data_IF_576968144697
#
_entry.id   IF_576968144697
#
_cell.length_a   1.000
_cell.length_b   1.000
_cell.length_c   1.000
_cell.angle_alpha   90.00
_cell.angle_beta   90.00
_cell.angle_gamma   90.00
#
_symmetry.space_group_name_H-M   'P 1'
#
loop_
_entity.id
_entity.type
_entity.pdbx_description
1 polymer ?
#
# COMPACT_ATOMS: atom_id res chain seq x y z
N UNK A 1 -19.33 -8.08 -2.46
CA UNK A 1 -20.69 -7.19 -2.91
C UNK A 1 -20.03 -5.44 -2.85
N UNK A 2 -20.16 -4.98 -3.24
CA UNK A 2 -19.80 -3.30 -3.59
C UNK A 2 -21.01 -3.03 -2.48
N UNK A 3 -20.43 -2.35 -1.03
CA UNK A 3 -21.18 -1.88 -0.23
C UNK A 3 -21.66 -0.67 -0.44
N UNK A 4 -22.69 0.04 -1.17
CA UNK A 4 -23.26 1.56 -0.88
C UNK A 4 -24.06 1.71 0.00
N UNK A 5 -24.15 3.13 0.21
CA UNK A 5 -25.02 2.97 1.38
C UNK A 5 -25.60 5.21 1.01
N UNK A 6 -26.47 5.19 1.12
CA UNK A 6 -27.18 6.20 0.56
C UNK A 6 -26.81 7.90 1.48
N UNK A 7 -25.63 8.50 0.75
CA UNK A 7 -25.57 9.59 1.17
C UNK A 7 -26.81 10.92 1.08
N UNK A 8 -27.11 11.31 2.31
CA UNK A 8 -28.25 11.94 2.79
C UNK A 8 -27.51 13.51 2.28
N UNK A 9 -26.51 13.89 2.41
CA UNK A 9 -25.86 15.29 1.97
C UNK A 9 -25.78 15.17 0.41
N UNK A 10 -25.74 14.31 -0.25
CA UNK A 10 -25.68 14.17 -2.17
C UNK A 10 -26.67 13.96 -2.89
N UNK A 11 -27.68 13.47 -1.43
CA UNK A 11 -28.80 12.51 -2.06
C UNK A 11 -28.85 11.40 -3.12
N UNK A 12 -27.57 10.28 -2.77
CA UNK A 12 -27.19 9.57 -3.71
C UNK A 12 -26.79 8.24 -3.20
N UNK A 13 -26.34 7.21 -3.73
CA UNK A 13 -26.05 5.96 -3.29
C UNK A 13 -24.26 5.95 -3.44
N UNK A 14 -23.63 6.13 -2.80
CA UNK A 14 -22.14 6.31 -2.64
C UNK A 14 -21.46 5.08 -1.96
N UNK A 15 -20.32 4.88 -2.17
CA UNK A 15 -19.51 4.25 -1.56
C UNK A 15 -19.23 4.19 -0.33
N UNK A 16 -20.09 2.99 0.82
CA UNK A 16 -19.54 3.25 2.20
C UNK A 16 -18.99 3.52 2.82
N UNK A 17 -17.44 3.91 2.32
CA UNK A 17 -16.60 4.18 3.07
C UNK A 17 -16.86 6.19 2.73
N UNK A 18 -17.69 6.95 1.91
CA UNK A 18 -17.27 7.94 1.34
C UNK A 18 -18.77 8.42 2.24
N UNK A 19 -19.29 7.64 2.62
CA UNK A 19 -21.24 8.41 3.36
C UNK A 19 -20.75 8.08 4.45
N UNK A 20 -21.01 9.46 5.28
CA UNK A 20 -21.19 10.25 6.63
C UNK A 20 -22.37 9.84 7.55
N UNK A 21 -22.43 8.68 8.34
CA UNK A 21 -23.51 8.20 8.76
C UNK A 21 -22.93 8.33 10.22
N UNK A 22 -22.88 9.09 11.04
CA UNK A 22 -22.59 9.13 12.43
C UNK A 22 -21.08 8.60 13.09
N UNK A 23 -20.76 8.80 14.20
CA UNK A 23 -19.85 8.48 14.39
C UNK A 23 -18.48 7.21 14.56
N UNK A 24 -18.45 6.92 13.61
CA UNK A 24 -17.81 5.56 12.40
C UNK A 24 -16.75 6.08 13.99
N UNK A 25 -16.47 4.58 14.41
CA UNK A 25 -14.90 4.29 15.05
C UNK A 25 -14.36 4.87 13.91
N UNK A 26 -13.25 5.65 14.03
CA UNK A 26 -12.20 6.04 13.04
C UNK A 26 -11.57 4.58 13.24
N UNK A 27 -11.92 3.92 11.60
CA UNK A 27 -11.35 2.36 11.51
C UNK A 27 -9.63 2.89 11.11
N UNK A 28 -8.94 2.49 11.69
CA UNK A 28 -7.49 2.81 12.19
C UNK A 28 -7.05 1.96 10.06
N UNK A 29 -8.18 1.43 9.86
CA UNK A 29 -7.73 0.61 8.63
C UNK A 29 -7.75 1.76 7.59
N UNK A 30 -8.33 2.83 7.69
CA UNK A 30 -8.32 4.15 6.32
C UNK A 30 -7.14 4.95 6.53
N UNK A 31 -6.50 5.10 7.53
CA UNK A 31 -5.40 6.17 6.99
C UNK A 31 -4.82 5.72 6.02
N UNK A 32 -4.65 7.00 5.14
CA UNK A 32 -4.32 7.00 3.85
C UNK A 32 -2.61 6.48 4.07
N UNK A 33 -1.87 5.40 3.73
CA UNK A 33 -0.91 5.37 4.19
C UNK A 33 0.62 6.57 3.24
N UNK A 34 -0.46 7.44 2.12
CA UNK A 34 0.53 8.76 1.76
C UNK A 34 0.33 9.61 2.08
N UNK A 35 -0.59 10.03 3.64
CA UNK A 35 -1.02 11.09 4.29
C UNK A 35 0.38 11.22 5.17
N UNK A 36 1.45 12.08 4.89
CA UNK A 36 2.13 12.91 4.98
C UNK A 36 3.50 12.27 4.99
N UNK A 37 3.46 10.99 3.50
CA UNK A 37 4.53 10.72 2.67
C UNK A 37 5.02 11.59 1.43
N UNK A 38 6.05 11.37 1.21
CA UNK A 38 6.41 12.05 0.22
C UNK A 38 6.05 11.27 -1.58
N UNK A 39 6.66 12.27 -2.05
CA UNK A 39 5.83 11.84 -4.01
C UNK A 39 6.91 10.18 -4.33
N UNK A 40 6.32 9.37 -4.22
CA UNK A 40 7.13 8.09 -4.41
C UNK A 40 6.46 6.78 -4.66
N UNK A 41 7.02 5.46 -5.21
CA UNK A 41 6.74 4.20 -4.86
C UNK A 41 6.60 3.28 -3.44
N UNK A 42 6.15 3.22 -2.74
CA UNK A 42 5.81 2.19 -1.62
C UNK A 42 5.31 1.07 -1.50
N UNK A 43 5.49 -0.11 -0.64
CA UNK A 43 5.07 -1.85 -0.43
C UNK A 43 4.35 -1.15 0.86
N UNK A 44 3.31 -2.61 0.55
CA UNK A 44 2.46 -2.36 2.12
C UNK A 44 3.32 -3.48 2.62
N UNK A 45 4.30 -3.92 3.85
CA UNK A 45 4.99 -4.59 4.63
C UNK A 45 3.96 -5.91 4.98
N UNK A 46 2.71 -5.69 5.17
CA UNK A 46 1.42 -6.61 6.06
C UNK A 46 0.84 -7.30 4.72
N UNK A 47 1.02 -7.29 3.22
CA UNK A 47 0.33 -8.19 2.57
C UNK A 47 2.24 -9.10 2.09
N UNK A 48 3.12 -8.54 3.29
CA UNK A 48 4.58 -9.44 2.61
C UNK A 48 5.42 -8.97 1.31
N UNK A 49 4.61 -7.57 1.30
CA UNK A 49 5.25 -6.65 0.23
C UNK A 49 5.02 -7.16 -1.20
N UNK A 50 3.79 -7.58 -1.52
CA UNK A 50 3.30 -7.89 -2.51
C UNK A 50 2.84 -7.01 -3.38
N UNK A 51 1.84 -6.29 -2.72
CA UNK A 51 1.39 -4.97 -3.68
C UNK A 51 2.33 -4.21 -2.82
N UNK A 52 1.93 -2.83 -4.16
CA UNK A 52 3.08 -2.02 -3.88
C UNK A 52 1.63 -0.64 -4.82
N UNK A 53 2.21 0.99 -3.83
CA UNK A 53 1.56 1.98 -4.35
C UNK A 53 1.97 2.99 -4.32
N UNK A 54 1.35 4.23 -5.24
CA UNK A 54 2.12 5.44 -5.78
C UNK A 54 1.48 6.69 -4.87
N UNK A 55 2.04 6.94 -4.10
CA UNK A 55 2.15 8.58 -3.39
C UNK A 55 2.18 9.72 -4.46
N UNK A 56 1.27 10.55 -4.58
CA UNK A 56 1.57 11.44 -5.40
C UNK A 56 0.28 12.61 -4.40
N UNK A 57 1.10 14.03 -4.33
CA UNK A 57 0.42 15.00 -3.77
C UNK A 57 -0.31 14.63 -2.28
N UNK A 58 0.12 13.69 -1.34
CA UNK A 58 -0.44 12.90 -0.28
C UNK A 58 -1.63 11.97 -0.83
N UNK A 59 -1.60 11.70 -1.43
CA UNK A 59 -2.94 10.93 -2.10
C UNK A 59 -2.26 9.61 -2.72
N UNK A 60 -2.98 8.20 -2.28
CA UNK A 60 -2.58 7.50 -3.42
C UNK A 60 -3.21 7.55 -4.59
N UNK A 61 -2.05 7.49 -5.77
CA UNK A 61 -2.48 7.60 -7.36
C UNK A 61 -2.44 6.95 -7.87
N UNK A 62 -1.93 5.74 -7.38
CA UNK A 62 -1.93 4.31 -8.32
C UNK A 62 -1.82 2.80 -7.37
N UNK A 63 -1.67 1.75 -7.26
CA UNK A 63 -1.53 0.65 -6.96
C UNK A 63 -1.97 -0.58 -7.26
N UNK A 64 -1.06 -2.03 -7.18
CA UNK A 64 -0.60 -2.96 -8.16
C UNK A 64 -0.06 -4.03 -7.44
N UNK A 65 -0.68 -5.08 -7.59
CA UNK A 65 0.31 -6.04 -7.22
C UNK A 65 1.22 -6.91 -7.66
N UNK A 66 2.11 -7.25 -7.31
CA UNK A 66 3.91 -8.35 -8.14
C UNK A 66 2.77 -9.94 -8.54
N UNK A 67 3.36 -10.19 -9.33
CA UNK A 67 2.67 -10.98 -10.27
C UNK A 67 3.68 -12.14 -9.83
N UNK A 68 3.41 -13.86 -9.85
CA UNK A 68 4.20 -14.82 -9.58
C UNK A 68 4.66 -15.01 -8.41
N UNK A 69 4.83 -14.45 -7.07
CA UNK A 69 5.66 -14.41 -5.82
C UNK A 69 6.41 -13.77 -6.12
N UNK A 70 6.63 -12.59 -6.52
CA UNK A 70 7.41 -11.86 -6.47
C UNK A 70 7.42 -10.52 -5.66
N UNK A 71 7.91 -10.08 -5.47
CA UNK A 71 7.74 -8.78 -4.50
C UNK A 71 8.18 -7.10 -5.16
N UNK A 72 7.87 -6.17 -4.19
CA UNK A 72 7.64 -5.09 -5.09
C UNK A 72 9.66 -4.65 -3.95
N UNK A 73 10.31 -4.56 -5.17
CA UNK A 73 11.64 -3.69 -4.64
C UNK A 73 11.73 -2.59 -4.67
N UNK A 74 11.74 -1.79 -3.38
CA UNK A 74 11.63 -0.32 -2.86
C UNK A 74 12.63 0.05 -3.46
N UNK A 75 14.46 -0.77 -3.71
CA UNK A 75 15.50 0.07 -4.17
C UNK A 75 15.40 0.19 -5.77
N UNK A 76 14.63 -0.37 -6.53
CA UNK A 76 14.18 -0.65 -7.88
C UNK A 76 13.29 -0.18 -8.73
N UNK A 77 12.44 0.27 -7.22
CA UNK A 77 10.88 0.40 -7.69
C UNK A 77 10.16 -0.33 -8.72
N UNK A 78 10.39 -1.80 -8.94
CA UNK A 78 9.71 -2.44 -9.29
C UNK A 78 9.17 -4.27 -8.86
N UNK A 79 9.00 -4.91 -9.13
CA UNK A 79 8.82 -6.16 -8.80
C UNK A 79 9.92 -7.07 -9.40
N UNK A 80 10.32 -8.23 -7.94
CA UNK A 80 11.18 -8.64 -7.97
C UNK A 80 11.67 -9.96 -7.94
N UNK A 81 12.74 -11.02 -7.22
CA UNK A 81 12.94 -12.12 -6.94
C UNK A 81 12.98 -11.95 -5.51
N UNK A 82 12.21 -12.60 -4.58
CA UNK A 82 12.35 -12.28 -3.09
C UNK A 82 14.41 -12.33 -2.65
N UNK A 83 14.88 -12.59 -3.33
CA UNK A 83 15.84 -12.84 -3.17
C UNK A 83 17.03 -11.96 -3.11
N UNK A 84 16.55 -10.71 -4.32
CA UNK A 84 17.31 -9.84 -4.75
C UNK A 84 16.85 -8.33 -3.27
N UNK A 85 16.04 -8.96 -2.70
CA UNK A 85 14.98 -7.71 -1.99
C UNK A 85 15.37 -8.14 -0.36
N UNK A 86 16.16 -6.96 -0.06
CA UNK A 86 16.58 -6.56 1.73
C UNK A 86 15.43 -7.22 2.44
N UNK A 87 15.44 -7.76 3.56
CA UNK A 87 14.54 -7.62 4.85
C UNK A 87 13.81 -6.64 5.23
N UNK A 88 12.88 -6.86 5.48
CA UNK A 88 12.21 -7.58 5.69
C UNK A 88 11.10 -8.06 4.70
N UNK A 89 11.18 -7.77 3.57
CA UNK A 89 10.55 -7.97 2.17
C UNK A 89 11.06 -9.05 1.57
N UNK A 90 12.27 -9.02 1.92
CA UNK A 90 13.00 -10.35 1.06
C UNK A 90 14.53 -10.76 1.81
N UNK A 91 14.81 -11.91 0.94
CA UNK A 91 15.23 -12.91 1.47
C UNK A 91 17.36 -12.42 1.27
N UNK A 92 17.45 -11.23 0.78
CA UNK A 92 18.67 -10.62 0.66
C UNK A 92 19.57 -10.27 2.16
N UNK A 93 20.04 -11.42 2.45
CA UNK A 93 20.93 -11.05 3.69
C UNK A 93 22.36 -9.44 2.95
N UNK A 94 22.52 -8.72 3.42
CA UNK A 94 23.45 -8.38 3.38
C UNK A 94 24.61 -9.11 3.67
N UNK A 95 25.39 -10.00 2.43
CA UNK A 95 26.23 -10.26 2.89
C UNK A 95 27.17 -9.80 3.80
N UNK A 96 27.88 -9.90 5.60
CA UNK A 96 29.29 -9.64 5.66
C UNK A 96 30.14 -9.87 5.10
N UNK A 97 30.72 -8.62 4.42
CA UNK A 97 32.22 -8.45 3.79
C UNK A 97 32.78 -9.29 4.22
N UNK A 98 33.37 -10.64 3.82
CA UNK A 98 34.60 -11.35 4.27
C UNK A 98 35.52 -10.34 3.65
N UNK A 99 35.99 -9.99 5.01
CA UNK A 99 37.19 -9.05 5.04
C UNK A 99 38.31 -10.06 5.43
N UNK A 100 38.76 -10.67 4.56
CA UNK A 100 40.16 -11.90 4.60
C UNK A 100 41.06 -11.79 3.50
#
# INVERSE_FOLDING_TARGET
>A
PEKNLFDDDLKTCNDYRKVFCGDRPENEKYKDPCNGQPNGKYTEIDTGCISWYTCIDQGKAKSDDCPGGSRFNTLTLRCDHPRNIPKPCGLRSKSSGKFW
#
